data_IF_319419526956
#
_entry.id   IF_319419526956
#
_cell.length_a   1.000
_cell.length_b   1.000
_cell.length_c   1.000
_cell.angle_alpha   90.00
_cell.angle_beta   90.00
_cell.angle_gamma   90.00
#
_symmetry.space_group_name_H-M   'P 1'
#
loop_
_entity.id
_entity.type
_entity.pdbx_description
1 polymer ?
#
# COMPACT_ATOMS: atom_id res chain seq x y z
N UNK A 1 58.25 -12.73 -2.89
CA UNK A 1 56.99 -12.09 -2.15
C UNK A 1 56.10 -12.26 -2.89
N UNK A 2 54.87 -13.13 -2.42
CA UNK A 2 53.56 -13.36 -3.22
C UNK A 2 52.67 -12.16 -2.56
N UNK A 3 52.21 -11.29 -3.06
CA UNK A 3 51.31 -10.34 -3.32
C UNK A 3 49.79 -11.06 -3.52
N UNK A 4 48.85 -10.95 -2.08
CA UNK A 4 47.47 -11.98 -2.69
C UNK A 4 46.99 -10.36 -3.02
N UNK A 5 46.81 -10.42 -4.32
CA UNK A 5 44.95 -9.26 -4.52
C UNK A 5 44.13 -10.00 -4.57
N UNK A 6 43.53 -9.77 -3.14
CA UNK A 6 41.91 -10.16 -3.28
C UNK A 6 41.06 -8.97 -4.32
N UNK A 7 40.75 -9.84 -5.13
CA UNK A 7 39.77 -9.69 -6.28
C UNK A 7 38.77 -9.88 -5.10
N UNK A 8 38.21 -8.35 -4.21
CA UNK A 8 37.02 -8.56 -3.88
C UNK A 8 35.77 -8.25 -5.26
N UNK A 9 35.56 -9.81 -5.84
CA UNK A 9 34.33 -9.24 -6.57
C UNK A 9 33.28 -8.73 -5.65
N UNK A 10 32.73 -7.57 -5.96
CA UNK A 10 31.85 -7.11 -5.05
C UNK A 10 31.19 -7.68 -6.15
N UNK A 11 30.48 -9.00 -5.79
CA UNK A 11 28.77 -9.23 -6.77
C UNK A 11 27.86 -8.08 -5.70
N UNK A 12 28.09 -7.05 -6.30
CA UNK A 12 26.38 -6.45 -6.00
C UNK A 12 25.98 -7.07 -7.23
N UNK A 13 25.37 -7.97 -6.35
CA UNK A 13 23.99 -8.67 -6.84
C UNK A 13 22.93 -7.59 -6.06
N UNK A 14 22.37 -7.00 -7.67
CA UNK A 14 21.41 -6.36 -7.78
C UNK A 14 20.19 -7.02 -6.91
N UNK A 15 19.87 -6.76 -5.34
CA UNK A 15 18.75 -7.27 -5.47
C UNK A 15 17.92 -6.31 -6.11
N UNK A 16 17.55 -7.15 -6.99
CA UNK A 16 16.57 -6.10 -8.04
C UNK A 16 15.15 -5.86 -7.21
N UNK A 17 15.14 -4.47 -6.69
CA UNK A 17 13.91 -4.01 -6.68
C UNK A 17 12.94 -4.65 -7.82
N UNK A 18 11.75 -4.96 -7.23
CA UNK A 18 11.34 -5.54 -8.36
C UNK A 18 10.38 -4.93 -8.86
N UNK A 19 10.54 -5.00 -10.31
CA UNK A 19 9.90 -3.95 -11.18
C UNK A 19 8.49 -3.74 -11.01
N UNK A 20 8.11 -2.73 -10.81
CA UNK A 20 6.50 -2.27 -10.53
C UNK A 20 5.82 -1.05 -11.35
N UNK A 21 4.77 -1.88 -11.64
CA UNK A 21 3.72 -0.82 -13.39
C UNK A 21 3.02 -0.01 -11.71
N UNK A 22 2.67 1.39 -12.49
CA UNK A 22 1.24 2.23 -11.71
C UNK A 22 0.15 1.92 -12.22
N UNK A 23 -0.56 1.45 -11.31
CA UNK A 23 -1.54 1.52 -12.12
C UNK A 23 -2.43 2.54 -11.69
N UNK A 24 -3.97 2.29 -11.98
CA UNK A 24 -4.96 3.71 -12.29
C UNK A 24 -5.63 4.16 -11.07
N UNK A 25 -5.54 3.14 -9.78
CA UNK A 25 -6.13 3.24 -8.94
C UNK A 25 -5.43 2.41 -7.81
N UNK A 26 -6.47 2.13 -6.94
CA UNK A 26 -7.21 0.75 -5.98
C UNK A 26 -8.01 0.54 -5.49
N UNK A 27 -8.36 -0.91 -5.43
CA UNK A 27 -9.48 -1.10 -4.72
C UNK A 27 -9.12 -1.30 -3.09
N UNK A 28 -9.91 -0.72 -2.02
CA UNK A 28 -9.33 -0.90 -0.79
C UNK A 28 -11.00 -1.77 -0.15
N UNK A 29 -10.50 -2.61 1.07
CA UNK A 29 -11.64 -2.90 1.77
C UNK A 29 -11.78 -2.23 3.44
N UNK A 30 -12.73 -1.87 3.51
CA UNK A 30 -13.07 -1.18 4.54
C UNK A 30 -14.00 -2.22 5.61
N UNK A 31 -13.95 -2.51 6.82
CA UNK A 31 -14.52 -2.85 7.70
C UNK A 31 -14.93 -1.88 9.21
N UNK A 32 -15.97 -2.10 9.29
CA UNK A 32 -16.71 -1.14 10.58
C UNK A 32 -16.47 -2.32 11.68
N UNK A 33 -15.42 -1.83 12.62
CA UNK A 33 -15.40 -3.21 13.68
C UNK A 33 -16.87 -3.29 14.72
N UNK A 34 -17.56 -2.12 15.03
CA UNK A 34 -19.01 -2.16 15.52
C UNK A 34 -19.80 -3.12 15.05
N UNK A 35 -20.73 -2.88 13.51
CA UNK A 35 -20.99 -3.44 12.73
C UNK A 35 -21.03 -4.60 12.46
N UNK A 36 -19.43 -5.22 12.12
CA UNK A 36 -19.31 -5.93 11.18
C UNK A 36 -18.84 -6.15 9.37
N UNK A 37 -19.65 -4.90 9.56
CA UNK A 37 -20.03 -4.53 8.02
C UNK A 37 -18.49 -4.16 7.25
N UNK A 38 -18.66 -4.94 6.08
CA UNK A 38 -17.41 -4.64 5.36
C UNK A 38 -18.12 -3.81 3.72
N UNK A 39 -17.17 -2.86 3.20
CA UNK A 39 -17.25 -2.18 2.21
C UNK A 39 -16.24 -2.15 1.34
N UNK A 40 -16.25 -2.26 -0.26
CA UNK A 40 -15.18 -1.94 -0.89
C UNK A 40 -15.05 -0.81 -1.59
N UNK A 41 -14.06 0.20 -1.30
CA UNK A 41 -13.60 1.49 -1.71
C UNK A 41 -13.23 1.91 -3.13
N UNK A 42 -13.15 2.16 -4.14
CA UNK A 42 -12.45 2.65 -5.31
C UNK A 42 -11.72 3.74 -5.22
N UNK A 43 -10.96 4.10 -5.09
CA UNK A 43 -9.87 5.33 -5.72
C UNK A 43 -9.29 5.07 -7.05
N UNK A 44 -9.27 6.57 -7.50
CA UNK A 44 -8.51 6.77 -8.33
C UNK A 44 -7.51 7.27 -7.95
N UNK A 45 -5.77 6.96 -8.49
CA UNK A 45 -4.72 7.85 -8.21
C UNK A 45 -4.33 9.41 -7.88
N UNK A 46 -4.22 9.86 -6.49
CA UNK A 46 -4.33 11.19 -6.45
C UNK A 46 -5.61 11.65 -6.10
N UNK A 47 -6.98 10.75 -5.49
CA UNK A 47 -8.08 11.36 -4.87
C UNK A 47 -8.06 10.89 -3.81
N UNK A 48 -9.30 11.62 -2.86
CA UNK A 48 -9.78 11.57 -1.66
C UNK A 48 -11.80 11.10 -1.52
N UNK A 49 -11.61 10.30 -0.53
CA UNK A 49 -13.17 9.73 0.02
C UNK A 49 -13.22 9.71 1.35
N UNK A 50 -14.49 9.46 1.51
CA UNK A 50 -14.92 9.38 2.90
C UNK A 50 -15.29 8.45 2.96
N UNK A 51 -15.11 7.45 4.13
CA UNK A 51 -16.06 5.99 4.61
C UNK A 51 -16.07 5.86 5.59
N UNK A 52 -16.88 6.38 6.33
CA UNK A 52 -17.15 6.38 7.58
C UNK A 52 -17.07 7.83 8.34
N UNK A 53 -16.49 7.85 9.09
CA UNK A 53 -15.94 9.49 10.05
C UNK A 53 -13.98 9.23 9.32
N UNK A 54 -13.96 8.41 8.47
CA UNK A 54 -12.29 8.49 8.07
C UNK A 54 -12.52 9.19 6.16
N UNK A 55 -11.64 9.82 6.42
CA UNK A 55 -11.20 10.36 4.93
C UNK A 55 -9.74 9.83 4.79
N UNK A 56 -9.85 9.78 3.66
CA UNK A 56 -8.83 7.81 3.07
C UNK A 56 -8.54 8.89 1.60
N UNK A 57 -7.01 9.65 1.45
CA UNK A 57 -6.43 9.66 0.57
C UNK A 57 -5.32 8.66 -0.24
N UNK A 58 -5.49 8.13 -1.60
CA UNK A 58 -4.66 7.33 -2.32
C UNK A 58 -3.82 8.46 -3.11
N UNK A 59 -2.43 8.14 -2.98
CA UNK A 59 -1.77 8.66 -3.96
C UNK A 59 -1.53 8.04 -4.94
N UNK A 60 -0.85 7.09 -4.93
CA UNK A 60 -0.88 5.95 -6.04
C UNK A 60 -0.82 4.34 -5.75
N UNK A 61 -1.48 3.46 -6.26
CA UNK A 61 -1.40 1.75 -6.44
C UNK A 61 -0.52 1.23 -7.71
N UNK A 62 1.11 0.70 -6.90
CA UNK A 62 1.84 -0.38 -7.38
C UNK A 62 1.68 -1.69 -7.72
N UNK A 63 1.57 -2.23 -8.62
CA UNK A 63 1.73 -3.78 -8.79
C UNK A 63 2.93 -4.29 -9.65
N UNK A 64 3.17 -5.90 -9.58
CA UNK A 64 4.42 -6.45 -10.40
C UNK A 64 4.35 -6.18 -11.49
N UNK A 65 5.18 -5.92 -12.23
CA UNK A 65 5.02 -5.57 -13.59
C UNK A 65 4.84 -7.02 -14.20
N UNK A 66 4.18 -6.95 -15.48
CA UNK A 66 3.60 -7.64 -15.53
C UNK A 66 2.08 -8.98 -15.06
N UNK A 67 1.99 -8.54 -13.63
CA UNK A 67 1.05 -9.54 -13.01
C UNK A 67 0.17 -8.68 -12.45
N UNK A 68 -0.70 -7.94 -12.98
CA UNK A 68 -2.17 -6.88 -12.68
C UNK A 68 -2.78 -7.52 -11.50
N UNK A 69 -2.53 -9.03 -11.07
CA UNK A 69 -3.94 -9.71 -10.31
C UNK A 69 -2.54 -9.71 -9.15
N UNK A 70 -1.72 -9.80 -9.55
CA UNK A 70 -0.47 -10.37 -7.87
C UNK A 70 -0.62 -9.24 -7.18
N UNK A 71 0.43 -8.95 -6.16
CA UNK A 71 0.89 -8.20 -4.93
C UNK A 71 -0.15 -6.68 -5.45
N UNK A 72 -0.48 -6.01 -4.91
CA UNK A 72 -0.88 -4.53 -4.77
C UNK A 72 0.36 -3.72 -3.34
N UNK A 73 0.26 -2.71 -3.93
CA UNK A 73 1.40 -1.99 -3.19
C UNK A 73 0.36 -0.56 -3.36
N UNK A 74 -0.23 0.10 -1.90
CA UNK A 74 -0.86 1.57 -1.96
C UNK A 74 -0.60 1.98 -1.16
N UNK A 75 0.06 3.76 -1.48
CA UNK A 75 0.31 4.69 -0.53
C UNK A 75 -1.03 5.06 0.16
N UNK A 76 -1.80 5.00 1.15
CA UNK A 76 -2.62 5.71 1.68
C UNK A 76 -2.30 6.65 2.85
N UNK A 77 -3.32 7.87 2.93
CA UNK A 77 -3.08 8.34 4.16
C UNK A 77 -5.13 8.27 4.40
N UNK A 78 -4.99 8.05 6.05
CA UNK A 78 -5.89 8.04 6.25
C UNK A 78 -6.28 8.82 7.94
N UNK A 79 -7.02 9.71 7.57
CA UNK A 79 -7.51 10.56 9.10
C UNK A 79 -8.62 10.50 9.51
N UNK A 80 -9.28 10.42 10.93
CA UNK A 80 -10.24 11.47 11.38
C UNK A 80 -11.26 12.41 10.58
N UNK A 81 -12.45 12.48 10.50
CA UNK A 81 -13.02 13.95 10.08
C UNK A 81 -12.49 14.34 11.37
N UNK A 82 -12.45 15.83 10.87
CA UNK A 82 -11.70 17.24 12.04
C UNK A 82 -10.67 17.19 12.62
N UNK A 83 -10.06 15.74 12.32
CA UNK A 83 -8.66 15.94 12.91
C UNK A 83 -7.73 16.53 11.94
N UNK A 84 -6.23 17.15 12.49
CA UNK A 84 -5.76 17.37 12.10
C UNK A 84 -4.05 16.66 11.62
N UNK A 85 -4.21 15.33 12.59
CA UNK A 85 -2.87 14.67 12.32
C UNK A 85 -3.64 13.36 11.54
N UNK A 86 -2.81 12.37 10.85
CA UNK A 86 -3.20 11.22 9.99
C UNK A 86 -2.96 10.64 11.41
N UNK A 87 -4.59 9.12 11.34
CA UNK A 87 -4.06 7.80 11.66
C UNK A 87 -3.09 6.99 11.08
N UNK A 88 -3.06 7.38 9.51
CA UNK A 88 -1.98 6.33 9.17
C UNK A 88 -1.48 7.04 7.72
N UNK A 89 -0.13 6.92 7.77
CA UNK A 89 0.47 7.53 6.40
C UNK A 89 1.84 6.44 6.09
N UNK A 90 1.42 5.61 4.67
CA UNK A 90 2.45 4.82 4.15
C UNK A 90 2.13 4.21 3.38
N UNK A 91 2.94 3.16 2.95
CA UNK A 91 2.67 2.10 2.42
C UNK A 91 2.18 0.80 2.57
N UNK A 92 1.04 0.63 1.92
CA UNK A 92 0.21 -0.79 2.22
C UNK A 92 0.27 -1.84 1.29
N UNK A 93 0.58 -3.49 2.07
CA UNK A 93 0.89 -4.24 0.97
C UNK A 93 -0.12 -5.09 0.99
N UNK A 94 -1.02 -5.53 0.11
CA UNK A 94 -2.28 -6.64 0.32
C UNK A 94 -2.00 -7.92 0.21
N UNK A 95 -0.82 -8.14 -0.25
CA UNK A 95 -0.23 -10.30 0.31
C UNK A 95 -0.08 -9.77 2.04
N UNK A 96 0.31 -8.87 2.78
CA UNK A 96 0.72 -8.85 4.04
C UNK A 96 0.19 -7.33 4.63
N UNK A 97 -1.43 -7.48 4.89
CA UNK A 97 -1.89 -6.74 5.11
C UNK A 97 -1.75 -5.96 6.69
N UNK A 98 -1.30 -6.51 7.60
CA UNK A 98 -0.53 -6.48 8.77
C UNK A 98 1.09 -6.00 9.21
N UNK A 99 1.42 -6.08 7.71
CA UNK A 99 2.97 -5.28 7.65
C UNK A 99 3.06 -3.84 8.16
N UNK A 100 2.33 -3.14 7.61
CA UNK A 100 1.74 -1.76 7.45
C UNK A 100 0.68 -1.79 8.00
N UNK A 101 -0.27 -1.52 8.98
CA UNK A 101 -1.62 -1.58 9.21
C UNK A 101 -2.01 -0.05 10.02
N UNK A 102 -3.55 0.40 9.44
CA UNK A 102 -4.15 1.56 10.24
C UNK A 102 -4.23 1.04 12.09
N UNK A 103 -4.19 1.44 12.72
CA UNK A 103 -4.46 1.48 14.35
C UNK A 103 -6.07 2.27 14.22
N UNK A 104 -6.70 2.30 14.58
CA UNK A 104 -7.80 2.54 14.59
C UNK A 104 -9.02 1.72 15.48
N UNK A 105 -9.70 2.08 16.45
CA UNK A 105 -10.59 1.86 17.40
C UNK A 105 -11.52 1.04 16.59
N UNK A 106 -12.02 1.70 15.96
CA UNK A 106 -13.36 1.40 15.07
C UNK A 106 -13.27 1.03 13.44
N UNK A 107 -12.39 1.48 12.79
CA UNK A 107 -12.51 1.05 11.40
C UNK A 107 -11.50 0.41 10.85
N UNK A 108 -11.24 -0.51 10.35
CA UNK A 108 -10.13 -1.40 9.60
C UNK A 108 -9.61 -0.73 7.72
N UNK A 109 -8.80 -0.80 6.89
CA UNK A 109 -8.55 -0.45 6.31
C UNK A 109 -7.60 -0.23 5.55
N UNK A 110 -7.63 -1.85 4.20
CA UNK A 110 -6.65 -2.50 3.39
C UNK A 110 -6.88 -2.56 2.27
N UNK A 111 -5.61 -2.71 1.69
CA UNK A 111 -6.38 -2.44 -0.33
C UNK A 111 -5.77 -4.01 -0.70
N UNK A 112 -6.62 -4.15 -1.36
CA UNK A 112 -6.97 -5.72 -1.68
C UNK A 112 -6.16 -6.01 -3.37
N UNK A 113 -6.32 -5.07 -3.97
CA UNK A 113 -5.95 -4.82 -5.69
C UNK A 113 -5.54 -3.84 -6.16
N UNK A 114 -4.68 -3.29 -6.69
CA UNK A 114 -4.57 -1.97 -7.72
C UNK A 114 -5.77 -2.34 -9.12
N UNK A 115 -6.20 -1.24 -9.37
CA UNK A 115 -6.85 -1.16 -10.12
C UNK A 115 -5.85 -0.63 -12.19
N UNK A 116 -6.50 -1.46 -12.89
CA UNK A 116 -5.60 -1.21 -14.16
C UNK A 116 -6.48 -0.79 -15.35
N UNK A 117 -5.84 -0.32 -16.55
CA UNK A 117 -7.21 0.19 -17.45
C UNK A 117 -7.66 -0.82 -18.15
#
# INVERSE_FOLDING_TARGET
MIRFVCVFCMLAGSVGAESVTVGTGAVLRGLDKVSGKTTDIELANGTTTEYGRLVISLGECRYPEGNASGDAYAFLTVRDKGATENAFSGWMVASAPSLNALDHSRYDVWVTRCKTK
#
